data_IF_692273909944
#
_entry.id   IF_692273909944
#
_cell.length_a   1.000
_cell.length_b   1.000
_cell.length_c   1.000
_cell.angle_alpha   90.00
_cell.angle_beta   90.00
_cell.angle_gamma   90.00
#
_symmetry.space_group_name_H-M   'P 1'
#
loop_
_entity.id
_entity.type
_entity.pdbx_description
1 polymer ?
#
# COMPACT_ATOMS: atom_id res chain seq x y z
N UNK A 1 -43.21 -27.65 -38.08
CA UNK A 1 -42.77 -26.73 -39.56
C UNK A 1 -41.35 -26.92 -38.98
N UNK A 2 -40.66 -27.13 -39.84
CA UNK A 2 -39.06 -27.30 -40.28
C UNK A 2 -38.36 -25.85 -40.42
N UNK A 3 -37.75 -25.69 -40.01
CA UNK A 3 -36.77 -24.61 -39.99
C UNK A 3 -36.33 -24.32 -41.45
N UNK A 4 -36.61 -24.04 -42.65
CA UNK A 4 -35.53 -24.27 -44.21
C UNK A 4 -34.17 -24.24 -44.26
N UNK A 5 -32.94 -24.91 -45.05
CA UNK A 5 -31.91 -24.61 -44.93
C UNK A 5 -31.17 -23.23 -44.95
N UNK A 6 -32.09 -22.56 -45.42
CA UNK A 6 -31.58 -20.97 -45.61
C UNK A 6 -31.24 -20.26 -44.38
N UNK A 7 -32.43 -20.58 -43.35
CA UNK A 7 -31.97 -19.72 -42.22
C UNK A 7 -30.63 -20.64 -41.01
N UNK A 8 -30.33 -21.43 -41.50
CA UNK A 8 -29.18 -22.44 -40.71
C UNK A 8 -28.16 -21.88 -41.14
N UNK A 9 -27.87 -21.42 -42.46
CA UNK A 9 -26.97 -20.95 -43.10
C UNK A 9 -26.53 -19.30 -42.87
N UNK A 10 -27.55 -18.62 -42.70
CA UNK A 10 -27.59 -17.51 -41.88
C UNK A 10 -26.88 -17.65 -40.73
N UNK A 11 -27.32 -18.28 -39.71
CA UNK A 11 -26.86 -18.17 -38.12
C UNK A 11 -25.52 -18.56 -38.15
N UNK A 12 -25.10 -19.73 -39.10
CA UNK A 12 -23.86 -19.82 -39.34
C UNK A 12 -23.10 -19.09 -40.05
N UNK A 13 -23.13 -17.79 -40.78
CA UNK A 13 -22.55 -16.98 -41.36
C UNK A 13 -22.60 -16.28 -40.31
N UNK A 14 -23.43 -15.88 -39.13
CA UNK A 14 -22.90 -14.96 -38.19
C UNK A 14 -21.95 -15.31 -37.39
N UNK A 15 -21.72 -16.59 -36.76
CA UNK A 15 -20.73 -17.41 -35.87
C UNK A 15 -19.41 -17.37 -36.67
N UNK A 16 -19.68 -17.57 -38.30
CA UNK A 16 -18.42 -17.73 -38.95
C UNK A 16 -17.37 -16.61 -39.36
N UNK A 17 -18.88 -15.41 -39.72
CA UNK A 17 -18.26 -14.28 -39.65
C UNK A 17 -17.37 -13.61 -38.64
N UNK A 18 -17.72 -14.02 -37.13
CA UNK A 18 -16.86 -13.40 -36.37
C UNK A 18 -17.69 -12.22 -35.77
N UNK A 19 -18.97 -11.72 -36.25
CA UNK A 19 -19.24 -10.96 -35.85
C UNK A 19 -19.73 -10.81 -34.48
N UNK A 20 -20.21 -11.68 -33.67
CA UNK A 20 -20.34 -11.86 -32.38
C UNK A 20 -19.55 -12.23 -31.31
N UNK A 21 -18.11 -12.50 -31.86
CA UNK A 21 -16.64 -12.64 -31.45
C UNK A 21 -16.19 -11.30 -30.89
N UNK A 22 -16.11 -10.20 -31.80
CA UNK A 22 -15.78 -9.07 -31.88
C UNK A 22 -16.05 -8.22 -30.62
N UNK A 23 -17.62 -8.11 -30.10
CA UNK A 23 -17.93 -7.36 -28.90
C UNK A 23 -17.95 -8.00 -27.79
N UNK A 24 -17.68 -9.19 -27.40
CA UNK A 24 -16.61 -10.07 -26.33
C UNK A 24 -15.41 -10.03 -26.36
N UNK A 25 -14.47 -9.69 -27.70
CA UNK A 25 -13.27 -9.72 -27.46
C UNK A 25 -12.63 -8.26 -26.89
N UNK A 26 -14.08 -7.48 -27.37
CA UNK A 26 -14.04 -5.24 -26.77
C UNK A 26 -14.18 -5.73 -25.44
N UNK A 27 -15.29 -6.46 -24.92
CA UNK A 27 -16.05 -6.60 -23.23
C UNK A 27 -14.59 -7.22 -22.37
N UNK A 28 -13.88 -7.85 -22.55
CA UNK A 28 -12.92 -8.74 -22.03
C UNK A 28 -11.33 -7.49 -22.16
N UNK A 29 -11.41 -7.08 -22.97
CA UNK A 29 -10.42 -5.80 -23.40
C UNK A 29 -10.79 -4.80 -22.10
N UNK A 30 -11.81 -4.33 -22.26
CA UNK A 30 -12.24 -3.17 -21.25
C UNK A 30 -12.19 -3.77 -19.77
N UNK A 31 -12.48 -5.20 -19.78
CA UNK A 31 -12.64 -5.60 -17.97
C UNK A 31 -10.93 -5.56 -17.57
N UNK A 32 -10.12 -6.43 -18.58
CA UNK A 32 -8.17 -6.54 -17.98
C UNK A 32 -8.23 -4.85 -17.80
N UNK A 33 -8.29 -4.32 -18.73
CA UNK A 33 -8.18 -2.58 -18.36
C UNK A 33 -8.68 -2.06 -17.14
N UNK A 34 -9.75 -2.52 -16.93
CA UNK A 34 -10.08 -2.19 -15.68
C UNK A 34 -9.77 -2.43 -14.38
N UNK A 35 -9.47 -3.81 -14.55
CA UNK A 35 -8.63 -4.59 -13.39
C UNK A 35 -7.61 -4.15 -13.01
N UNK A 36 -6.51 -3.45 -14.28
CA UNK A 36 -4.95 -3.01 -13.84
C UNK A 36 -5.43 -1.37 -13.19
N UNK A 37 -6.12 -0.78 -14.03
CA UNK A 37 -6.57 0.49 -13.36
C UNK A 37 -6.89 0.20 -11.78
N UNK A 38 -7.74 -0.87 -11.04
CA UNK A 38 -7.84 -0.65 -10.00
C UNK A 38 -6.85 -0.88 -9.46
N UNK A 39 -5.83 -1.72 -9.78
CA UNK A 39 -4.69 -1.71 -9.04
C UNK A 39 -3.62 -1.33 -8.82
N UNK A 40 -3.83 -0.64 -9.60
CA UNK A 40 -3.09 1.26 -9.78
C UNK A 40 -3.66 2.11 -8.95
N UNK A 41 -4.63 1.88 -8.31
CA UNK A 41 -5.31 3.26 -7.72
C UNK A 41 -5.33 2.00 -6.48
N UNK A 42 -5.19 0.94 -5.82
CA UNK A 42 -4.48 0.06 -4.52
C UNK A 42 -3.08 0.85 -4.34
N UNK A 43 -2.95 0.87 -5.75
CA UNK A 43 -0.76 1.01 -5.22
C UNK A 43 -0.79 2.10 -5.21
N UNK A 44 -1.40 3.28 -5.81
CA UNK A 44 -1.45 4.76 -5.34
C UNK A 44 -2.01 5.28 -3.95
N UNK A 45 -3.00 4.14 -3.14
CA UNK A 45 -3.52 4.52 -1.77
C UNK A 45 -2.43 4.69 -0.66
N UNK A 46 -1.84 3.19 -0.89
CA UNK A 46 -0.93 2.39 -0.14
C UNK A 46 -0.02 3.29 -0.24
N UNK A 47 0.75 4.03 -1.19
CA UNK A 47 2.00 4.93 -1.61
C UNK A 47 1.39 6.37 -0.74
N UNK A 48 0.09 6.97 -1.05
CA UNK A 48 0.06 8.47 -0.77
C UNK A 48 -0.46 7.83 1.10
N UNK A 49 -0.92 6.46 1.58
CA UNK A 49 -0.81 6.29 3.34
C UNK A 49 0.83 6.48 3.60
N UNK A 50 1.62 5.85 2.69
CA UNK A 50 3.33 5.98 2.79
C UNK A 50 3.84 7.24 3.50
N UNK A 51 3.16 7.89 1.80
CA UNK A 51 3.92 9.30 2.29
C UNK A 51 3.46 10.18 3.27
N UNK A 52 2.28 10.56 3.68
CA UNK A 52 1.35 10.64 5.02
C UNK A 52 2.33 10.22 6.34
N UNK A 53 2.61 9.00 5.91
CA UNK A 53 3.11 8.97 7.28
C UNK A 53 4.67 9.08 7.70
N UNK A 54 5.30 9.09 6.27
CA UNK A 54 6.63 9.80 6.25
C UNK A 54 6.65 11.19 6.57
N UNK A 55 5.67 12.09 5.78
CA UNK A 55 5.48 13.58 6.29
C UNK A 55 5.37 13.66 7.96
N UNK A 56 5.05 12.95 8.48
CA UNK A 56 4.39 13.09 9.67
C UNK A 56 5.49 12.92 10.56
N UNK A 57 6.38 12.16 10.53
CA UNK A 57 7.78 11.35 11.08
C UNK A 57 8.40 12.81 11.19
N UNK A 58 8.53 13.36 9.69
CA UNK A 58 9.38 14.20 9.52
C UNK A 58 9.29 15.98 10.10
N UNK A 59 8.04 15.57 10.58
CA UNK A 59 7.39 17.05 11.42
C UNK A 59 7.75 16.55 12.58
N UNK A 60 7.54 15.41 13.02
CA UNK A 60 7.86 15.13 14.44
C UNK A 60 9.74 15.16 14.87
N UNK A 61 10.21 14.84 13.61
CA UNK A 61 11.78 14.94 13.92
C UNK A 61 12.36 16.32 14.20
N UNK A 62 11.74 16.96 13.00
CA UNK A 62 11.81 18.57 13.42
C UNK A 62 11.51 19.96 14.12
N UNK A 63 10.26 19.26 15.00
CA UNK A 63 10.16 19.59 16.37
C UNK A 63 11.29 18.73 17.29
N UNK A 64 10.99 17.92 17.48
CA UNK A 64 12.83 17.24 18.38
C UNK A 64 13.94 17.86 18.14
N UNK A 65 14.25 18.52 16.84
CA UNK A 65 15.26 19.19 17.09
C UNK A 65 15.43 20.35 16.91
N UNK A 66 13.94 21.13 16.78
CA UNK A 66 13.84 22.54 17.38
C UNK A 66 13.87 22.73 18.86
N UNK A 67 13.42 22.10 19.40
CA UNK A 67 13.14 21.52 20.93
C UNK A 67 14.81 21.36 21.64
N UNK A 68 15.37 20.52 21.46
CA UNK A 68 16.62 20.34 21.35
C UNK A 68 17.17 21.61 21.24
N UNK A 69 17.50 21.84 19.96
CA UNK A 69 17.80 23.97 20.01
C UNK A 69 17.40 24.80 20.78
N UNK A 70 16.79 24.40 21.21
CA UNK A 70 16.16 25.07 22.32
C UNK A 70 16.43 25.34 23.90
N UNK A 71 16.41 23.88 24.51
CA UNK A 71 17.34 23.05 25.43
C UNK A 71 18.57 23.56 25.67
N UNK A 72 19.39 23.95 24.42
CA UNK A 72 20.86 24.49 24.06
C UNK A 72 20.75 25.72 24.36
N UNK A 73 19.53 26.54 23.69
CA UNK A 73 19.76 28.03 24.75
C UNK A 73 19.94 28.40 25.72
N UNK A 74 18.85 27.41 26.07
CA UNK A 74 18.62 27.84 28.11
C UNK A 74 19.72 27.76 29.21
N UNK A 75 20.56 27.16 28.57
CA UNK A 75 21.92 27.10 29.10
C UNK A 75 22.78 28.41 28.22
N UNK A 76 22.30 29.20 28.02
CA UNK A 76 23.05 30.59 27.52
C UNK A 76 23.49 30.86 28.96
N UNK A 77 24.53 30.41 29.27
CA UNK A 77 25.89 30.74 29.96
C UNK A 77 25.97 32.78 30.67
N UNK A 78 24.77 32.69 31.15
CA UNK A 78 24.42 34.55 31.32
C UNK A 78 25.53 34.39 32.92
N UNK A 79 26.28 33.34 33.19
CA UNK A 79 26.73 33.69 34.65
C UNK A 79 28.56 33.67 34.81
N UNK A 80 29.15 33.90 33.24
CA UNK A 80 30.23 33.59 33.38
C UNK A 80 31.38 35.03 33.57
N UNK A 81 30.72 35.92 33.88
CA UNK A 81 31.54 37.34 34.55
C UNK A 81 30.68 37.83 36.08
N UNK A 82 31.43 37.00 37.02
CA UNK A 82 31.95 37.93 37.98
C UNK A 82 32.65 37.06 39.17
N UNK A 83 34.03 37.49 39.33
CA UNK A 83 34.42 37.32 40.64
C UNK A 83 35.03 36.10 41.04
N UNK A 84 36.54 35.85 40.90
CA UNK A 84 37.69 35.15 41.39
C UNK A 84 37.25 34.24 42.56
N UNK A 85 38.02 33.19 42.88
CA UNK A 85 38.21 32.10 43.79
C UNK A 85 36.65 31.53 44.74
N UNK A 86 36.65 30.56 43.87
CA UNK A 86 37.01 29.45 45.20
C UNK A 86 36.72 28.03 43.91
N UNK A 87 38.08 27.21 44.05
CA UNK A 87 37.88 25.80 43.48
C UNK A 87 37.31 25.14 44.64
N UNK A 88 36.19 24.52 44.04
CA UNK A 88 35.59 23.53 44.53
C UNK A 88 34.11 22.95 44.25
N UNK A 89 33.67 24.24 43.90
CA UNK A 89 31.82 24.05 43.57
C UNK A 89 31.20 24.27 42.01
N UNK A 90 32.33 24.40 41.07
CA UNK A 90 32.29 24.88 39.80
C UNK A 90 32.05 23.44 38.98
N UNK A 91 33.09 22.48 39.39
CA UNK A 91 33.00 21.15 38.56
C UNK A 91 32.20 20.26 38.90
N UNK A 92 31.36 20.49 40.13
CA UNK A 92 29.83 19.82 40.69
C UNK A 92 29.08 20.43 39.72
N UNK A 93 28.65 21.36 39.51
CA UNK A 93 27.74 21.75 38.60
C UNK A 93 27.72 21.32 37.30
N UNK A 94 29.00 21.37 36.73
CA UNK A 94 29.20 21.21 35.34
C UNK A 94 28.99 19.85 34.91
N UNK A 95 29.52 18.89 36.52
CA UNK A 95 29.29 17.30 36.26
C UNK A 95 27.95 17.15 36.34
N UNK A 96 26.92 17.69 36.94
CA UNK A 96 25.31 17.82 37.28
C UNK A 96 24.69 17.80 36.03
N UNK A 97 25.40 18.99 35.03
CA UNK A 97 24.95 19.67 33.96
C UNK A 97 25.24 18.31 32.60
N UNK A 98 26.17 17.62 32.85
CA UNK A 98 26.92 16.78 31.87
C UNK A 98 26.24 15.54 31.76
N UNK A 99 25.54 15.04 33.40
CA UNK A 99 25.18 14.03 33.40
C UNK A 99 23.72 14.35 33.16
N UNK A 100 22.78 15.31 33.68
CA UNK A 100 21.60 15.33 32.81
C UNK A 100 21.72 14.68 31.32
N UNK A 101 22.38 15.86 30.45
CA UNK A 101 22.88 15.79 29.28
C UNK A 101 22.99 14.25 29.07
N UNK A 102 23.82 13.40 29.60
CA UNK A 102 23.42 11.90 29.13
C UNK A 102 22.37 11.21 29.29
N UNK A 103 21.82 11.36 30.19
CA UNK A 103 20.49 10.82 31.05
C UNK A 103 19.17 11.22 29.65
N UNK A 104 19.20 12.71 29.49
CA UNK A 104 18.54 12.21 28.33
C UNK A 104 18.54 12.18 26.81
N UNK A 105 20.20 11.81 26.45
CA UNK A 105 20.30 11.28 25.24
C UNK A 105 20.01 9.57 25.59
N UNK A 106 20.33 8.80 26.32
CA UNK A 106 19.58 7.67 27.12
C UNK A 106 18.21 7.41 26.46
N UNK A 107 17.43 8.31 26.72
CA UNK A 107 16.00 8.46 27.03
C UNK A 107 15.82 8.40 25.50
N UNK A 108 16.35 9.32 24.60
CA UNK A 108 16.21 9.58 23.15
C UNK A 108 16.35 7.91 22.63
N UNK A 109 17.68 7.65 23.30
CA UNK A 109 18.05 6.83 22.03
C UNK A 109 17.48 4.79 22.76
N UNK A 110 16.35 5.13 23.86
CA UNK A 110 15.81 4.18 24.30
C UNK A 110 14.44 3.94 23.34
N UNK A 111 13.60 5.26 22.81
CA UNK A 111 12.89 5.53 21.58
C UNK A 111 13.37 4.77 20.27
N UNK A 112 14.76 5.32 20.15
CA UNK A 112 15.08 5.05 18.73
C UNK A 112 14.95 3.60 18.80
N UNK A 113 15.90 2.88 19.94
CA UNK A 113 15.58 1.18 19.95
C UNK A 113 14.05 0.34 19.51
N UNK A 114 13.32 0.97 20.38
CA UNK A 114 11.69 1.01 20.52
C UNK A 114 11.29 0.93 19.12
N UNK A 115 11.77 2.08 18.24
CA UNK A 115 11.02 2.24 17.25
C UNK A 115 11.75 1.40 16.31
N UNK A 116 13.06 1.19 16.29
CA UNK A 116 13.57 -0.18 15.23
C UNK A 116 13.17 -1.20 15.23
N UNK A 117 12.71 -1.70 16.65
CA UNK A 117 11.96 -3.21 17.05
C UNK A 117 10.93 -3.10 16.52
N UNK A 118 9.79 -1.94 16.57
CA UNK A 118 8.57 -1.99 15.67
C UNK A 118 8.84 -1.88 14.13
N UNK A 119 9.94 -1.77 13.55
CA UNK A 119 9.89 -1.11 11.84
C UNK A 119 10.53 -2.99 11.98
N UNK A 120 11.04 -3.55 12.26
CA UNK A 120 11.49 -5.01 12.41
C UNK A 120 10.44 -5.89 12.00
N UNK A 121 9.39 -5.81 13.35
CA UNK A 121 8.61 -6.46 13.57
C UNK A 121 7.66 -6.18 11.85
N UNK A 122 7.23 -5.41 11.60
CA UNK A 122 6.57 -4.46 10.59
C UNK A 122 6.93 -5.44 9.45
N UNK A 123 8.75 -5.31 9.27
CA UNK A 123 8.76 -5.80 7.72
C UNK A 123 8.93 -7.45 8.06
N UNK A 124 8.82 -8.42 9.22
CA UNK A 124 8.80 -9.35 9.16
C UNK A 124 7.47 -9.44 8.86
N UNK A 125 6.42 -9.13 9.30
CA UNK A 125 4.77 -9.52 9.10
C UNK A 125 4.44 -9.50 7.84
N UNK A 126 5.40 -8.38 7.34
CA UNK A 126 5.26 -7.98 5.45
C UNK A 126 5.37 -9.32 4.75
N UNK A 127 6.87 -9.56 5.18
CA UNK A 127 7.59 -10.20 4.40
C UNK A 127 6.90 -11.52 4.43
N UNK A 128 6.09 -12.04 5.07
CA UNK A 128 5.41 -13.51 5.55
C UNK A 128 3.98 -13.01 4.73
N UNK A 129 3.44 -12.11 4.72
CA UNK A 129 2.61 -11.62 3.85
C UNK A 129 2.65 -11.65 2.33
N UNK A 130 3.62 -11.46 2.16
CA UNK A 130 3.89 -11.61 0.25
C UNK A 130 4.47 -12.83 0.14
N UNK A 131 5.37 -14.03 0.93
CA UNK A 131 5.54 -15.01 1.01
C UNK A 131 4.63 -16.31 0.74
N UNK A 132 3.20 -15.47 1.43
CA UNK A 132 1.54 -16.60 1.61
C UNK A 132 1.03 -15.89 0.23
N UNK A 133 1.37 -14.56 -0.22
CA UNK A 133 0.30 -14.29 -1.84
C UNK A 133 1.16 -15.00 -2.88
N UNK A 134 2.40 -15.06 -2.74
CA UNK A 134 3.59 -15.23 -4.32
C UNK A 134 3.41 -16.30 -4.87
N UNK A 135 2.64 -17.78 -4.37
CA UNK A 135 2.32 -18.44 -4.81
C UNK A 135 0.82 -18.57 -5.52
N UNK A 136 -0.09 -17.68 -4.38
CA UNK A 136 -1.22 -17.62 -5.51
C UNK A 136 -1.50 -16.72 -6.53
N UNK A 137 0.09 -15.76 -6.67
CA UNK A 137 -0.10 -14.90 -8.23
C UNK A 137 0.35 -15.85 -8.92
N UNK A 138 1.11 -16.57 -8.49
CA UNK A 138 1.96 -17.70 -9.70
C UNK A 138 1.23 -18.20 -10.32
N UNK A 139 0.50 -18.82 -9.59
CA UNK A 139 -0.73 -19.38 -10.03
C UNK A 139 -1.55 -18.91 -10.85
N UNK A 140 -1.94 -18.04 -10.72
CA UNK A 140 -3.50 -17.12 -11.53
C UNK A 140 -2.22 -16.68 -12.49
N UNK A 141 -0.94 -16.03 -12.68
CA UNK A 141 -0.02 -16.30 -13.96
C UNK A 141 0.11 -17.40 -14.84
N UNK A 142 0.16 -18.81 -14.00
CA UNK A 142 0.53 -20.03 -14.63
C UNK A 142 -0.86 -20.67 -15.26
N UNK A 143 -2.31 -20.00 -14.92
CA UNK A 143 -3.21 -21.16 -15.08
C UNK A 143 -3.76 -21.18 -16.50
N UNK A 144 -4.38 -22.22 -16.39
CA UNK A 144 -5.21 -22.24 -17.60
C UNK A 144 -5.82 -21.43 -18.14
N UNK A 145 -6.03 -20.56 -19.00
CA UNK A 145 -7.10 -20.14 -19.47
C UNK A 145 -8.55 -20.94 -19.27
N UNK A 146 -9.81 -20.77 -18.97
CA UNK A 146 -10.22 -21.95 -19.14
C UNK A 146 -11.04 -21.77 -20.47
N UNK A 147 -11.41 -22.62 -21.42
CA UNK A 147 -12.08 -23.39 -22.26
C UNK A 147 -13.45 -22.61 -22.09
N UNK A 148 -13.79 -21.72 -23.00
CA UNK A 148 -15.17 -21.31 -23.16
C UNK A 148 -16.35 -22.81 -23.39
N UNK A 149 -16.95 -22.59 -22.25
CA UNK A 149 -17.92 -24.12 -22.14
C UNK A 149 -18.93 -23.27 -23.16
N UNK A 150 -19.51 -24.41 -24.41
CA UNK A 150 -20.30 -24.27 -25.09
C UNK A 150 -21.80 -24.93 -24.59
N UNK A 151 -21.71 -24.85 -23.52
CA UNK A 151 -22.96 -25.46 -22.90
C UNK A 151 -23.46 -24.12 -21.79
N UNK A 152 -23.49 -23.15 -22.23
CA UNK A 152 -24.63 -21.98 -22.05
C UNK A 152 -25.99 -22.05 -21.85
N UNK A 153 -27.39 -22.07 -21.47
CA UNK A 153 -28.26 -23.13 -21.17
C UNK A 153 -29.37 -21.83 -22.12
N UNK A 154 -29.47 -22.72 -23.43
CA UNK A 154 -29.95 -22.54 -24.26
C UNK A 154 -31.53 -21.99 -24.09
N UNK A 155 -31.84 -20.90 -23.98
CA UNK A 155 -33.20 -20.74 -23.52
C UNK A 155 -34.17 -21.52 -25.14
N UNK A 156 -35.03 -22.36 -24.23
CA UNK A 156 -35.87 -22.93 -25.09
C UNK A 156 -37.22 -22.50 -24.97
N UNK A 157 -37.14 -21.23 -25.53
CA UNK A 157 -38.52 -20.59 -25.87
C UNK A 157 -39.89 -21.27 -25.71
N UNK A 158 -40.58 -21.64 -24.80
CA UNK A 158 -41.78 -22.83 -25.17
C UNK A 158 -42.48 -21.68 -25.79
N UNK A 159 -43.36 -22.00 -27.40
CA UNK A 159 -44.30 -21.48 -28.02
C UNK A 159 -45.77 -21.80 -27.26
N UNK A 160 -46.08 -20.90 -26.76
CA UNK A 160 -47.66 -20.42 -26.23
C UNK A 160 -48.37 -20.23 -27.51
N UNK A 161 -48.86 -20.82 -28.41
CA UNK A 161 -50.49 -20.30 -28.94
C UNK A 161 -51.39 -19.69 -28.46
N UNK A 162 -51.98 -18.57 -28.70
CA UNK A 162 -52.86 -18.19 -29.03
C UNK A 162 -53.66 -17.77 -30.30
N UNK A 163 -55.06 -18.42 -30.41
CA UNK A 163 -55.71 -18.00 -31.11
C UNK A 163 -56.69 -16.86 -31.14
N UNK A 164 -57.03 -15.88 -32.18
CA UNK A 164 -58.26 -15.89 -32.49
C UNK A 164 -58.18 -14.36 -34.01
#
# INVERSE_FOLDING_TARGET
MGLGPENRSTTDQLFTGGLLHQPYEEVAKLLDSMVEINKEIKKKQEWDAQVTQVDFLSQRIMELKAQSMKNDKHFSLREYKKGKKQECGQNDKVLSLIQYKIEEQDKVLKEIEENIGMLNQTITSNSMVIQLQDPKINQLISGPYPPFAEESPSYTMADSEDED
#
